data_IF_762479912524
#
_entry.id   IF_762479912524
#
_cell.length_a   1.000
_cell.length_b   1.000
_cell.length_c   1.000
_cell.angle_alpha   90.00
_cell.angle_beta   90.00
_cell.angle_gamma   90.00
#
_symmetry.space_group_name_H-M   'P 1'
#
loop_
_entity.id
_entity.type
_entity.pdbx_description
1 polymer ?
#
# COMPACT_ATOMS: atom_id res chain seq x y z
N UNK A 1 6.39 -12.49 -10.06
CA UNK A 1 6.40 -11.32 -8.67
C UNK A 1 5.97 -10.49 -9.28
N UNK A 2 5.19 -9.48 -9.00
CA UNK A 2 4.78 -8.41 -9.05
C UNK A 2 5.32 -6.92 -8.21
N UNK A 3 5.66 -6.05 -8.93
CA UNK A 3 6.38 -5.10 -8.53
C UNK A 3 4.97 -3.98 -7.67
N UNK A 4 5.00 -3.66 -6.43
CA UNK A 4 4.09 -2.47 -6.07
C UNK A 4 4.44 -1.43 -5.20
N UNK A 5 3.70 -0.68 -5.11
CA UNK A 5 4.00 0.99 -4.15
C UNK A 5 3.94 0.39 -2.73
N UNK A 6 4.48 0.60 -1.40
CA UNK A 6 3.90 0.72 -0.17
C UNK A 6 4.33 2.25 0.22
N UNK A 7 3.41 2.87 0.53
CA UNK A 7 3.62 4.37 1.38
C UNK A 7 3.06 4.05 2.92
N UNK A 8 4.23 4.71 3.63
CA UNK A 8 4.15 4.30 4.98
C UNK A 8 4.22 5.51 5.72
N UNK A 9 3.07 6.20 6.68
CA UNK A 9 3.06 7.38 7.58
C UNK A 9 2.70 6.72 8.70
N UNK A 10 3.29 7.46 9.48
CA UNK A 10 3.31 7.35 11.12
C UNK A 10 1.64 7.66 11.56
N UNK A 11 1.12 7.22 12.17
CA UNK A 11 -0.22 7.31 13.03
C UNK A 11 -0.26 7.12 13.98
N UNK A 12 -0.22 8.01 15.38
CA UNK A 12 0.02 8.30 16.21
C UNK A 12 1.21 6.91 17.08
N UNK A 13 1.27 6.14 17.87
CA UNK A 13 2.35 5.27 18.16
C UNK A 13 2.83 4.27 17.32
N UNK A 14 1.50 4.11 15.74
CA UNK A 14 1.84 3.01 14.79
C UNK A 14 2.01 3.33 13.73
N UNK A 15 2.53 2.53 12.91
CA UNK A 15 2.23 2.95 11.27
C UNK A 15 1.42 2.69 10.35
N UNK A 16 0.80 2.98 9.48
CA UNK A 16 -0.06 2.87 8.59
C UNK A 16 0.75 2.33 7.18
N UNK A 17 0.34 1.69 6.56
CA UNK A 17 1.37 0.83 4.69
C UNK A 17 0.20 1.14 4.26
N UNK A 18 0.22 1.84 2.51
CA UNK A 18 -0.51 1.61 1.81
C UNK A 18 -0.33 1.15 0.57
N UNK A 19 -1.21 0.15 -0.36
CA UNK A 19 -0.26 -0.07 -1.68
C UNK A 19 -2.03 0.35 -2.05
N UNK A 20 -1.35 1.87 -2.81
CA UNK A 20 -2.22 2.63 -3.56
C UNK A 20 -2.49 2.20 -5.19
N UNK A 21 -2.11 0.99 -5.32
CA UNK A 21 -2.22 0.75 -7.21
C UNK A 21 -3.50 -0.01 -6.47
N UNK A 22 -4.04 -0.80 -5.57
CA UNK A 22 -5.25 -1.69 -4.98
C UNK A 22 -5.82 -1.40 -3.82
N UNK A 23 -5.81 -0.22 -3.01
CA UNK A 23 -6.16 0.49 -1.98
C UNK A 23 -6.18 -0.21 -1.00
N UNK A 24 -5.19 -1.16 -0.50
CA UNK A 24 -5.22 -2.02 0.81
C UNK A 24 -3.99 -1.54 1.35
N UNK A 25 -4.48 -1.32 2.69
CA UNK A 25 -3.61 -0.89 3.88
C UNK A 25 -3.29 -2.17 4.90
N UNK A 26 -2.23 -1.78 5.51
CA UNK A 26 -2.16 -2.74 6.83
C UNK A 26 -1.65 -1.77 7.79
N UNK A 27 -0.94 -2.12 9.12
CA UNK A 27 -0.10 -1.57 9.80
C UNK A 27 0.41 -2.17 10.79
N UNK A 28 1.26 -1.40 11.87
CA UNK A 28 2.26 -1.84 12.72
C UNK A 28 2.91 -0.89 13.40
N UNK A 29 3.49 -1.77 14.34
CA UNK A 29 4.45 -1.27 15.55
C UNK A 29 5.53 -0.45 15.17
N UNK A 30 6.14 -0.83 14.00
CA UNK A 30 7.04 -0.18 13.08
C UNK A 30 6.96 -0.01 11.66
N UNK A 31 7.89 0.67 10.57
CA UNK A 31 8.14 0.84 9.57
C UNK A 31 8.00 -0.72 9.20
N UNK A 32 9.13 -1.78 9.67
CA UNK A 32 9.38 -2.97 9.09
C UNK A 32 8.05 -3.89 9.27
N UNK A 33 7.52 -3.47 10.50
CA UNK A 33 5.99 -4.44 10.97
C UNK A 33 5.11 -4.27 9.64
N UNK A 34 4.43 -3.12 9.17
CA UNK A 34 3.70 -2.60 8.71
C UNK A 34 4.08 -2.81 7.11
N UNK A 35 5.30 -2.80 6.66
CA UNK A 35 5.25 -3.36 5.39
C UNK A 35 4.99 -4.56 5.08
N UNK A 36 5.42 -5.19 6.36
CA UNK A 36 5.79 -6.96 6.24
C UNK A 36 3.80 -7.41 6.28
N UNK A 37 3.56 -6.71 7.39
CA UNK A 37 2.03 -6.82 6.90
C UNK A 37 1.20 -6.48 5.91
N UNK A 38 1.52 -5.35 5.24
CA UNK A 38 0.99 -5.08 3.75
C UNK A 38 1.70 -6.50 3.14
N UNK A 39 2.52 -7.05 2.90
CA UNK A 39 3.01 -8.01 1.65
C UNK A 39 2.38 -9.04 2.41
N UNK A 40 1.49 -9.25 3.24
CA UNK A 40 1.01 -10.25 3.60
C UNK A 40 -0.68 -10.10 3.24
N UNK A 41 -1.15 -8.68 3.33
CA UNK A 41 -2.57 -8.43 2.99
C UNK A 41 -2.65 -8.65 2.00
N UNK A 42 -1.51 -7.81 0.81
CA UNK A 42 -1.44 -8.06 -0.44
C UNK A 42 -1.56 -9.73 -1.52
N UNK A 43 -0.48 -10.48 -0.55
CA UNK A 43 -0.40 -11.95 -0.66
C UNK A 43 -1.66 -13.28 -0.88
N UNK A 44 -2.00 -12.43 0.33
CA UNK A 44 -3.35 -12.88 0.85
C UNK A 44 -4.35 -12.96 -0.28
N UNK A 45 -4.58 -11.09 -0.46
CA UNK A 45 -5.97 -11.03 -1.30
C UNK A 45 -5.47 -11.50 -2.91
N UNK A 46 -4.04 -11.63 -3.38
CA UNK A 46 -4.13 -12.37 -4.98
C UNK A 46 -4.24 -13.47 -4.88
N UNK A 47 -4.54 -14.64 -3.78
CA UNK A 47 -4.33 -15.85 -3.83
C UNK A 47 -6.26 -15.93 -3.60
N UNK A 48 -6.48 -15.46 -3.02
CA UNK A 48 -8.01 -15.36 -2.80
C UNK A 48 -8.83 -14.76 -3.67
N UNK A 49 -8.52 -13.55 -3.84
CA UNK A 49 -9.54 -12.85 -5.23
C UNK A 49 -9.84 -13.75 -6.53
N UNK A 50 -10.52 -13.31 -7.15
CA UNK A 50 -10.84 -13.83 -8.35
C UNK A 50 -10.76 -12.79 -9.42
N UNK A 51 -9.82 -12.90 -10.86
CA UNK A 51 -9.65 -12.07 -11.36
C UNK A 51 -10.45 -10.47 -11.90
N UNK A 52 -11.56 -10.96 -11.73
CA UNK A 52 -12.62 -10.04 -11.80
C UNK A 52 -12.21 -8.76 -10.83
N UNK A 53 -12.34 -9.49 -9.57
CA UNK A 53 -12.38 -8.62 -8.47
C UNK A 53 -10.85 -7.65 -8.13
N UNK A 54 -9.99 -8.51 -9.01
CA UNK A 54 -8.21 -8.18 -9.02
C UNK A 54 -8.36 -7.02 -10.10
N UNK A 55 -8.95 -7.12 -11.17
CA UNK A 55 -8.99 -5.97 -11.89
C UNK A 55 -10.36 -4.93 -11.81
N UNK A 56 -10.90 -4.97 -10.96
CA UNK A 56 -11.97 -4.08 -10.32
C UNK A 56 -11.06 -2.88 -9.28
N UNK A 57 -10.45 -3.69 -8.25
CA UNK A 57 -9.78 -3.20 -7.86
C UNK A 57 -8.35 -2.31 -7.74
N UNK A 58 -8.08 -2.60 -9.01
CA UNK A 58 -6.50 -1.99 -9.75
C UNK A 58 -7.16 -0.75 -9.75
N UNK A 59 -6.36 0.38 -9.79
CA UNK A 59 -6.03 1.72 -10.31
C UNK A 59 -5.25 1.91 -11.44
N UNK A 60 -4.75 0.91 -11.74
CA UNK A 60 -3.62 0.81 -13.07
C UNK A 60 -2.57 1.37 -12.88
N UNK A 61 -1.51 2.29 -13.77
CA UNK A 61 -0.80 2.84 -13.34
C UNK A 61 -0.63 3.88 -12.21
N UNK A 62 -0.17 4.00 -10.97
CA UNK A 62 0.27 4.82 -9.82
C UNK A 62 1.96 5.70 -9.82
N UNK A 63 1.86 6.57 -9.82
CA UNK A 63 2.79 7.68 -9.53
C UNK A 63 3.51 8.13 -8.66
N UNK A 64 4.02 7.74 -8.10
CA UNK A 64 4.39 9.12 -6.48
C UNK A 64 5.91 9.54 -6.85
N UNK A 65 5.74 10.87 -6.47
CA UNK A 65 6.83 11.81 -6.55
C UNK A 65 6.67 12.92 -5.80
N UNK A 66 7.98 13.40 -4.96
CA UNK A 66 8.00 14.39 -4.38
C UNK A 66 7.64 16.30 -5.32
N UNK A 67 7.48 16.74 -4.77
CA UNK A 67 7.23 18.14 -5.15
C UNK A 67 7.56 19.47 -4.14
N UNK A 68 7.63 20.45 -5.16
CA UNK A 68 8.20 21.46 -4.02
C UNK A 68 6.99 22.48 -3.91
N UNK A 69 6.77 23.14 -3.03
CA UNK A 69 5.51 24.21 -2.91
C UNK A 69 6.08 24.97 -2.26
N UNK A 70 5.71 26.72 -2.78
CA UNK A 70 6.28 27.64 -1.59
C UNK A 70 5.13 28.07 -0.49
N UNK A 71 5.51 28.00 0.59
CA UNK A 71 4.94 28.38 1.58
C UNK A 71 5.67 29.37 2.35
N UNK A 72 4.56 30.08 2.64
CA UNK A 72 5.80 31.72 2.75
C UNK A 72 5.11 32.15 4.09
#
# INVERSE_FOLDING_TARGET
>A
MQRLTAIIEREDDSFVALCPEFDIASEGASIEEARANLIEALTLFFETADASEVARRSHGEVFITQIEVPVG
#
